data_IF_933435859760
#
_entry.id   IF_933435859760
#
_cell.length_a   1.000
_cell.length_b   1.000
_cell.length_c   1.000
_cell.angle_alpha   90.00
_cell.angle_beta   90.00
_cell.angle_gamma   90.00
#
_symmetry.space_group_name_H-M   'P 1'
#
loop_
_entity.id
_entity.type
_entity.pdbx_description
1 polymer ?
#
# COMPACT_ATOMS: atom_id res chain seq x y z
N UNK A 1 18.53 -8.70 -7.39
CA UNK A 1 18.31 -7.49 -6.52
C UNK A 1 16.60 -7.41 -6.33
N UNK A 2 15.89 -7.13 -5.52
CA UNK A 2 14.83 -7.22 -4.98
C UNK A 2 14.01 -6.04 -6.22
N UNK A 3 13.16 -5.61 -7.07
CA UNK A 3 12.32 -4.75 -8.02
C UNK A 3 11.91 -4.32 -6.54
N UNK A 4 11.71 -2.84 -6.90
CA UNK A 4 10.97 -1.42 -6.13
C UNK A 4 9.89 -1.78 -6.26
N UNK A 5 9.29 -2.26 -7.33
CA UNK A 5 7.88 -2.45 -7.43
C UNK A 5 7.28 -3.37 -6.01
N UNK A 6 8.12 -4.31 -5.58
CA UNK A 6 7.90 -5.33 -4.66
C UNK A 6 7.79 -4.41 -3.22
N UNK A 7 8.02 -3.48 -3.32
CA UNK A 7 8.49 -2.51 -1.91
C UNK A 7 7.15 -1.48 -1.54
N UNK A 8 6.95 -1.47 0.15
CA UNK A 8 6.16 -0.65 0.42
C UNK A 8 6.85 0.75 0.88
N UNK A 9 6.34 1.98 -0.03
CA UNK A 9 7.17 3.37 -0.11
C UNK A 9 6.67 3.70 1.39
N UNK A 10 5.76 3.15 2.36
CA UNK A 10 5.95 3.65 3.65
C UNK A 10 6.57 3.36 4.19
N UNK A 11 6.70 1.62 4.06
CA UNK A 11 7.62 0.42 5.40
C UNK A 11 9.26 0.73 5.05
N UNK A 12 9.11 1.13 3.44
CA UNK A 12 10.75 0.36 2.86
C UNK A 12 10.65 -0.91 2.78
N UNK A 13 9.83 -1.82 3.15
CA UNK A 13 10.12 -3.24 2.83
C UNK A 13 9.37 -3.92 2.37
N UNK A 14 9.38 -5.32 2.00
CA UNK A 14 8.43 -6.02 1.11
C UNK A 14 6.74 -5.91 1.34
N UNK A 15 6.03 -6.39 0.01
CA UNK A 15 5.05 -6.48 0.71
C UNK A 15 4.34 -8.13 1.10
N UNK A 16 3.36 -7.43 2.63
CA UNK A 16 2.50 -8.83 2.98
C UNK A 16 1.46 -9.11 2.49
N UNK A 17 0.99 -7.14 2.74
CA UNK A 17 -0.48 -7.81 2.72
C UNK A 17 -0.46 -6.45 1.93
N UNK A 18 -0.63 -6.17 0.34
CA UNK A 18 -0.87 -5.25 0.26
C UNK A 18 -2.01 -4.61 -0.33
N UNK A 19 -2.62 -3.12 0.16
CA UNK A 19 -4.03 -2.46 0.05
C UNK A 19 -3.12 -1.35 -1.08
N UNK A 20 -4.51 -1.60 -2.48
CA UNK A 20 -4.03 -0.51 -3.32
C UNK A 20 -5.57 0.31 -3.02
N UNK A 21 -5.09 1.56 -3.40
CA UNK A 21 -5.91 2.95 -3.59
C UNK A 21 -6.71 3.07 -5.39
N UNK A 22 -7.67 3.71 -5.39
CA UNK A 22 -8.72 3.85 -6.52
C UNK A 22 -7.21 4.13 -7.90
N UNK A 23 -6.65 5.25 -7.64
CA UNK A 23 -5.77 5.48 -8.41
C UNK A 23 -4.49 4.37 -8.53
N UNK A 24 -4.27 3.31 -7.80
CA UNK A 24 -3.28 2.28 -8.29
C UNK A 24 -2.00 2.65 -7.58
N UNK A 25 -2.10 2.61 -6.21
CA UNK A 25 -1.09 2.68 -5.49
C UNK A 25 -1.08 1.92 -4.37
N UNK A 26 -0.09 1.14 -4.33
CA UNK A 26 0.00 0.27 -3.08
C UNK A 26 0.37 0.36 -1.96
N UNK A 27 0.25 0.37 -0.60
CA UNK A 27 0.60 0.33 0.49
C UNK A 27 0.41 -0.82 1.36
N UNK A 28 1.60 -1.21 2.10
CA UNK A 28 1.18 -2.10 3.19
C UNK A 28 0.33 -2.03 4.27
N UNK A 29 -0.54 -2.94 4.17
CA UNK A 29 -1.64 -2.73 4.75
C UNK A 29 -1.74 -2.13 6.80
N UNK A 30 -0.66 -2.45 7.11
CA UNK A 30 -0.31 -2.33 8.68
C UNK A 30 -0.31 -0.65 8.32
N UNK A 31 0.99 -0.21 7.60
CA UNK A 31 1.53 1.12 7.40
C UNK A 31 0.05 2.27 7.10
N UNK A 32 -0.75 1.91 6.05
CA UNK A 32 -1.45 3.11 5.58
C UNK A 32 -2.16 2.82 6.85
N UNK A 33 -2.90 1.97 7.01
CA UNK A 33 -3.92 1.84 8.48
C UNK A 33 -3.18 2.47 9.34
N UNK A 34 -2.28 2.26 9.90
CA UNK A 34 -1.64 3.37 10.99
C UNK A 34 -1.72 4.61 10.74
N UNK A 35 -1.56 5.02 9.10
CA UNK A 35 -1.44 6.32 8.86
C UNK A 35 -2.97 7.06 8.56
N UNK A 36 -3.87 6.24 8.47
CA UNK A 36 -5.29 6.90 8.28
C UNK A 36 -5.34 6.88 10.23
N UNK A 37 -5.14 6.11 10.67
CA UNK A 37 -5.17 5.98 12.20
C UNK A 37 -5.05 7.60 12.84
N UNK A 38 -3.71 7.91 12.42
CA UNK A 38 -3.14 9.28 13.13
C UNK A 38 -3.81 10.51 12.37
N UNK A 39 -5.07 10.18 11.97
CA UNK A 39 -5.72 11.27 11.30
C UNK A 39 -5.76 11.72 10.27
N UNK A 40 -4.88 10.90 9.49
CA UNK A 40 -4.23 11.37 7.59
C UNK A 40 -5.69 11.34 6.78
N UNK A 41 -6.40 11.78 5.90
CA UNK A 41 -7.13 11.53 4.84
C UNK A 41 -6.88 12.02 3.85
N UNK A 42 -5.29 11.82 3.31
CA UNK A 42 -5.21 11.68 2.16
C UNK A 42 -3.85 10.58 2.12
N UNK A 43 -3.88 10.90 0.94
CA UNK A 43 -2.59 9.52 0.27
C UNK A 43 -1.16 10.05 0.38
N UNK A 44 -0.45 9.00 1.17
CA UNK A 44 1.11 9.80 0.90
C UNK A 44 1.87 10.23 -0.18
N UNK A 45 0.86 9.27 -0.76
CA UNK A 45 2.09 9.76 -2.35
C UNK A 45 1.35 10.19 -3.11
N UNK A 46 0.15 10.65 -3.65
CA UNK A 46 -0.64 11.83 -4.19
C UNK A 46 -1.11 12.88 -3.89
N UNK A 47 -1.15 13.01 -2.05
CA UNK A 47 -1.60 13.47 -1.51
C UNK A 47 -3.40 14.11 -2.15
N UNK A 48 -3.83 12.77 -2.88
CA UNK A 48 -5.06 12.88 -2.71
C UNK A 48 -5.92 12.57 -1.78
N UNK A 49 -6.81 13.02 -0.97
CA UNK A 49 -8.04 12.24 -0.74
C UNK A 49 -8.39 10.85 -0.39
N UNK A 50 -8.31 9.99 0.98
CA UNK A 50 -8.05 8.65 0.67
C UNK A 50 -8.79 8.39 2.26
N UNK A 51 -9.47 7.26 2.84
CA UNK A 51 -9.91 6.79 3.46
C UNK A 51 -9.74 5.42 3.53
N UNK A 52 -9.89 3.95 4.51
CA UNK A 52 -9.93 2.86 4.40
C UNK A 52 -10.82 2.61 3.64
N UNK A 53 -12.05 2.32 3.37
CA UNK A 53 -13.30 2.22 2.62
C UNK A 53 -12.58 2.77 0.96
N UNK A 54 -11.70 3.08 0.48
CA UNK A 54 -11.34 3.22 -0.63
C UNK A 54 -9.81 2.17 -0.83
N UNK A 55 -9.59 1.45 -0.07
CA UNK A 55 -8.46 1.03 -0.16
C UNK A 55 -8.92 -0.51 -0.32
N UNK A 56 -8.63 -1.30 -1.11
CA UNK A 56 -8.66 -2.44 -1.64
C UNK A 56 -7.63 -3.78 -1.83
N UNK A 57 -7.86 -4.94 -1.30
CA UNK A 57 -6.63 -5.93 -0.96
C UNK A 57 -6.09 -6.00 -2.94
N UNK A 58 -4.97 -6.09 -3.13
CA UNK A 58 -3.96 -6.25 -3.89
C UNK A 58 -3.09 -8.10 -3.70
N UNK A 59 -4.15 -8.71 -4.36
CA UNK A 59 -4.13 -10.28 -4.27
C UNK A 59 -2.67 -10.61 -5.88
N UNK A 60 -2.98 -9.60 -6.63
CA UNK A 60 -1.56 -9.91 -7.82
C UNK A 60 -0.68 -9.77 -7.11
N UNK A 61 -0.35 -8.60 -6.38
CA UNK A 61 1.22 -8.25 -6.05
C UNK A 61 1.23 -9.67 -5.14
N UNK A 62 0.27 -9.33 -4.51
CA UNK A 62 1.00 -10.43 -3.03
C UNK A 62 1.23 -12.19 -4.01
N UNK A 63 0.89 -12.27 -5.04
CA UNK A 63 1.43 -13.30 -5.72
C UNK A 63 2.49 -12.89 -6.50
N UNK A 64 2.47 -11.66 -7.13
CA UNK A 64 3.92 -11.88 -7.68
C UNK A 64 4.95 -11.47 -6.72
N UNK A 65 4.96 -11.11 -5.97
CA UNK A 65 5.94 -10.96 -4.39
C UNK A 65 6.38 -12.30 -4.17
N UNK A 66 5.44 -13.30 -3.46
CA UNK A 66 5.57 -14.60 -2.81
C UNK A 66 5.94 -15.66 -4.46
N UNK A 67 6.32 -15.33 -5.62
CA UNK A 67 6.51 -16.08 -6.58
C UNK A 67 8.09 -15.35 -6.90
N UNK A 68 8.85 -14.65 -6.71
CA UNK A 68 9.93 -13.63 -7.12
C UNK A 68 10.88 -14.73 -6.06
#
# INVERSE_FOLDING_TARGET
DIPESFICPLTLEIYRDPLMSRCGKNFERKAIVEWLDRGNDTCPLTRQPLSLSLLVPNAKLRIEVDGW
#
